data_IF_775728873223
#
_entry.id   IF_775728873223
#
_cell.length_a   1.000
_cell.length_b   1.000
_cell.length_c   1.000
_cell.angle_alpha   90.00
_cell.angle_beta   90.00
_cell.angle_gamma   90.00
#
_symmetry.space_group_name_H-M   'P 1'
#
loop_
_entity.id
_entity.type
_entity.pdbx_description
1 polymer ?
#
# COMPACT_ATOMS: atom_id res chain seq x y z
N UNK A 1 16.10 -24.15 4.30
CA UNK A 1 17.22 -23.77 4.30
C UNK A 1 17.90 -23.10 5.61
N UNK A 2 18.17 -23.65 6.29
CA UNK A 2 18.90 -22.39 7.97
C UNK A 2 19.91 -21.39 7.24
N UNK A 3 19.35 -20.21 7.29
CA UNK A 3 20.00 -18.87 7.23
C UNK A 3 21.23 -18.88 7.07
N UNK A 4 22.04 -19.58 8.75
CA UNK A 4 23.20 -19.27 9.56
C UNK A 4 23.78 -19.96 8.65
N UNK A 5 23.34 -20.81 7.97
CA UNK A 5 24.68 -21.86 6.99
C UNK A 5 25.03 -21.25 5.82
N UNK A 6 24.20 -20.01 5.47
CA UNK A 6 24.40 -19.47 4.19
C UNK A 6 25.42 -17.91 4.52
N UNK A 7 25.59 -17.83 5.35
CA UNK A 7 26.10 -16.64 6.41
C UNK A 7 25.11 -15.66 5.22
N UNK A 8 25.83 -14.42 5.64
CA UNK A 8 25.42 -12.80 5.05
C UNK A 8 25.65 -12.83 3.86
N UNK A 9 26.82 -12.84 3.02
CA UNK A 9 27.22 -13.22 1.59
C UNK A 9 26.35 -14.50 1.11
N UNK A 10 26.59 -15.56 1.18
CA UNK A 10 25.85 -16.41 0.82
C UNK A 10 24.59 -16.37 0.93
N UNK A 11 23.38 -15.53 1.32
CA UNK A 11 22.09 -15.06 1.04
C UNK A 11 22.16 -14.52 0.13
N UNK A 12 22.59 -13.38 -0.26
CA UNK A 12 22.76 -12.19 -0.61
C UNK A 12 23.13 -12.69 -2.11
N UNK A 13 23.93 -13.38 -2.78
CA UNK A 13 24.63 -14.05 -3.44
C UNK A 13 23.37 -15.29 -4.10
N UNK A 14 22.53 -15.84 -2.88
CA UNK A 14 21.19 -16.81 -3.25
C UNK A 14 20.25 -16.30 -3.78
N UNK A 15 19.77 -15.11 -2.94
CA UNK A 15 18.30 -14.11 -3.28
C UNK A 15 18.72 -12.97 -4.50
N UNK A 16 19.60 -12.79 -4.75
CA UNK A 16 20.03 -11.90 -6.45
C UNK A 16 20.69 -12.78 -7.30
N UNK A 17 20.56 -14.18 -7.00
CA UNK A 17 20.81 -15.21 -8.65
C UNK A 17 19.95 -14.85 -10.11
N UNK A 18 20.87 -14.70 -10.73
CA UNK A 18 20.19 -14.55 -11.97
C UNK A 18 19.36 -12.91 -11.94
N UNK A 19 19.76 -12.46 -11.20
CA UNK A 19 19.34 -10.76 -11.46
C UNK A 19 19.98 -10.05 -12.86
N UNK A 20 19.14 -9.66 -13.75
CA UNK A 20 19.93 -8.97 -14.80
C UNK A 20 19.37 -7.28 -14.49
N UNK A 21 20.68 -6.42 -14.72
CA UNK A 21 20.07 -4.80 -15.22
C UNK A 21 19.60 -4.48 -15.84
N UNK A 22 17.85 -3.83 -15.78
CA UNK A 22 17.22 -3.90 -17.37
C UNK A 22 17.43 -2.22 -17.45
N UNK A 23 17.67 -1.48 -16.63
CA UNK A 23 17.81 -0.20 -16.78
C UNK A 23 19.39 0.41 -17.06
N UNK A 24 19.50 1.43 -18.85
CA UNK A 24 21.01 2.02 -18.81
C UNK A 24 21.32 3.00 -17.63
N UNK A 25 20.60 3.59 -17.00
CA UNK A 25 21.12 3.94 -15.90
C UNK A 25 21.76 3.35 -14.61
N UNK A 26 21.68 1.90 -14.65
CA UNK A 26 22.39 0.78 -13.51
C UNK A 26 23.92 0.41 -14.16
N UNK A 27 24.84 1.15 -13.63
CA UNK A 27 26.54 1.08 -14.74
C UNK A 27 26.26 -0.43 -14.09
N UNK A 28 26.84 -0.58 -12.64
CA UNK A 28 26.39 -1.66 -11.69
C UNK A 28 25.66 -2.05 -10.27
N UNK A 29 25.10 -3.11 -10.54
CA UNK A 29 24.27 -3.02 -9.04
C UNK A 29 24.73 -3.61 -8.25
N UNK A 30 24.29 -5.15 -8.08
CA UNK A 30 24.78 -5.64 -7.00
C UNK A 30 25.85 -6.44 -7.22
N UNK A 31 26.71 -6.12 -5.87
CA UNK A 31 28.16 -7.36 -6.05
C UNK A 31 29.47 -6.57 -5.65
N UNK A 32 29.31 -5.07 -5.03
CA UNK A 32 29.63 -4.05 -4.45
C UNK A 32 29.54 -3.71 -3.30
N UNK A 33 30.58 -2.96 -2.90
CA UNK A 33 29.80 -1.65 -1.95
C UNK A 33 29.22 -0.80 -2.16
N UNK A 34 28.90 -0.76 -3.25
CA UNK A 34 27.67 0.49 -3.62
C UNK A 34 27.49 0.26 -4.92
N UNK A 35 26.30 0.29 -5.57
CA UNK A 35 25.61 0.17 -6.79
C UNK A 35 26.08 1.66 -7.47
N UNK A 36 26.53 1.37 -8.97
CA UNK A 36 26.66 2.46 -10.02
C UNK A 36 25.86 2.88 -10.28
N UNK A 37 25.22 4.35 -10.52
CA UNK A 37 24.24 4.72 -11.42
C UNK A 37 24.64 6.32 -12.31
N UNK A 38 23.86 6.20 -13.30
CA UNK A 38 24.25 7.27 -14.73
C UNK A 38 22.78 8.21 -14.83
N UNK A 39 22.58 8.66 -14.68
CA UNK A 39 21.48 9.77 -14.99
C UNK A 39 21.85 11.06 -15.62
N UNK A 40 22.31 10.98 -17.12
CA UNK A 40 22.22 12.43 -17.91
C UNK A 40 21.22 13.18 -17.94
N UNK A 41 20.91 14.42 -18.07
CA UNK A 41 20.27 15.36 -18.63
C UNK A 41 18.88 14.81 -17.79
N UNK A 42 18.46 14.46 -16.52
CA UNK A 42 17.37 14.19 -15.48
C UNK A 42 17.58 14.26 -14.15
N UNK A 43 16.66 14.87 -13.42
CA UNK A 43 16.31 15.08 -11.88
C UNK A 43 15.81 13.30 -11.38
N UNK A 44 16.33 13.44 -10.74
CA UNK A 44 16.61 12.29 -10.01
C UNK A 44 15.50 11.97 -8.51
N UNK A 45 14.64 10.92 -8.61
CA UNK A 45 13.62 11.06 -7.55
C UNK A 45 13.73 9.84 -6.77
N UNK A 46 13.82 9.93 -5.49
CA UNK A 46 14.32 9.19 -4.27
C UNK A 46 13.26 9.15 -3.26
N UNK A 47 12.69 7.71 -2.89
CA UNK A 47 11.29 7.95 -1.81
C UNK A 47 12.08 6.08 -0.85
N UNK A 48 11.32 5.96 0.40
CA UNK A 48 12.16 5.32 0.86
C UNK A 48 10.71 5.09 1.94
N UNK A 49 10.28 3.77 2.43
CA UNK A 49 9.47 3.53 3.21
C UNK A 49 9.37 2.02 4.01
N UNK A 50 9.49 2.29 5.12
CA UNK A 50 9.62 1.12 6.63
C UNK A 50 8.55 0.56 6.38
N UNK A 51 8.53 -1.00 6.43
CA UNK A 51 7.17 -1.91 6.71
C UNK A 51 7.31 -2.26 8.09
N UNK A 52 6.56 -2.85 9.01
CA UNK A 52 7.18 -3.57 10.45
C UNK A 52 6.19 -4.51 10.68
N UNK A 53 6.74 -5.60 11.28
CA UNK A 53 5.49 -6.58 11.06
C UNK A 53 4.61 -5.85 12.74
N UNK A 54 3.46 -6.12 12.54
CA UNK A 54 2.40 -6.13 13.73
C UNK A 54 2.27 -4.52 13.53
N UNK A 55 2.56 -3.82 13.12
CA UNK A 55 2.23 -2.08 12.82
C UNK A 55 1.65 -1.95 11.22
N UNK A 56 2.50 -2.43 10.23
CA UNK A 56 2.01 -2.25 8.24
C UNK A 56 1.39 -3.57 7.90
N UNK A 57 2.20 -4.72 8.41
CA UNK A 57 1.08 -6.21 8.29
C UNK A 57 1.67 -6.81 9.36
N UNK A 58 0.99 -8.22 9.32
CA UNK A 58 0.50 -9.35 10.03
C UNK A 58 1.00 -10.86 9.06
N UNK A 59 2.00 -11.57 9.88
CA UNK A 59 2.28 -13.05 8.67
C UNK A 59 1.41 -13.83 9.21
N UNK A 60 0.20 -13.45 10.10
CA UNK A 60 -0.87 -14.65 10.37
C UNK A 60 -1.94 -14.45 8.91
N UNK A 61 -1.96 -13.17 7.79
CA UNK A 61 -3.36 -13.65 6.79
C UNK A 61 -1.87 -13.14 5.82
N UNK A 62 -0.91 -12.15 5.55
CA UNK A 62 0.06 -12.19 4.44
C UNK A 62 1.26 -13.22 4.59
N UNK A 63 0.79 -13.34 3.27
CA UNK A 63 2.41 -14.46 3.00
C UNK A 63 3.26 -13.53 2.64
N UNK A 64 4.71 -14.24 2.28
CA UNK A 64 5.26 -13.55 2.28
C UNK A 64 5.79 -13.12 0.67
N UNK A 65 5.00 -13.92 -0.23
CA UNK A 65 5.32 -13.31 -1.81
C UNK A 65 4.40 -12.02 -1.71
N UNK A 66 3.01 -11.94 -1.10
CA UNK A 66 2.24 -10.93 -1.12
C UNK A 66 2.99 -9.37 -0.17
N UNK A 67 3.97 -9.64 0.49
CA UNK A 67 4.43 -8.98 1.21
C UNK A 67 5.51 -8.03 0.95
N UNK A 68 6.54 -9.20 -0.06
CA UNK A 68 7.44 -8.62 -0.86
C UNK A 68 6.79 -7.48 -2.29
N UNK A 69 5.54 -8.39 -3.00
CA UNK A 69 5.17 -7.40 -3.98
C UNK A 69 4.60 -6.11 -3.02
N UNK A 70 3.55 -6.27 -2.21
CA UNK A 70 3.51 -4.61 -1.76
C UNK A 70 4.42 -3.90 -1.08
N UNK A 71 5.64 -4.16 -0.79
CA UNK A 71 6.86 -3.79 -0.16
C UNK A 71 7.36 -2.82 -1.57
N UNK A 72 7.37 -3.57 -2.51
CA UNK A 72 7.58 -2.84 -4.05
C UNK A 72 6.79 -1.90 -4.81
N UNK A 73 5.71 -2.47 -4.31
CA UNK A 73 4.85 -0.87 -4.70
C UNK A 73 4.73 0.23 -4.11
N UNK A 74 4.10 0.06 -2.73
CA UNK A 74 3.82 1.23 -2.03
C UNK A 74 5.32 2.16 -2.11
N UNK A 75 6.58 1.79 -2.75
CA UNK A 75 7.86 2.72 -3.27
C UNK A 75 7.37 2.73 -4.58
N UNK A 76 7.27 2.21 -5.62
CA UNK A 76 6.94 2.44 -6.86
C UNK A 76 5.83 3.42 -6.91
N UNK A 77 4.53 3.49 -6.47
CA UNK A 77 3.67 4.60 -6.39
C UNK A 77 3.96 5.99 -6.19
N UNK A 78 4.85 6.03 -5.08
CA UNK A 78 5.62 7.54 -4.41
C UNK A 78 6.38 8.26 -6.09
N UNK A 79 7.31 7.20 -6.80
CA UNK A 79 7.99 7.38 -7.89
C UNK A 79 6.72 7.86 -9.03
N UNK A 80 5.74 7.37 -9.05
CA UNK A 80 4.43 7.86 -9.99
C UNK A 80 3.71 8.92 -10.07
N UNK A 81 3.28 8.94 -8.09
CA UNK A 81 2.79 10.41 -7.95
C UNK A 81 3.48 11.55 -8.08
N UNK A 82 4.86 11.50 -8.20
CA UNK A 82 5.66 12.53 -8.92
C UNK A 82 5.76 12.71 -10.48
N UNK A 83 5.28 12.27 -11.50
CA UNK A 83 4.97 11.68 -12.82
C UNK A 83 6.46 11.35 -12.80
N UNK A 84 6.99 10.47 -12.34
CA UNK A 84 8.58 9.68 -12.30
C UNK A 84 8.33 8.36 -13.04
N UNK A 85 9.88 8.27 -13.71
CA UNK A 85 9.77 6.88 -13.88
C UNK A 85 10.55 5.79 -12.98
N UNK A 86 9.73 5.10 -12.50
CA UNK A 86 11.07 3.98 -11.42
C UNK A 86 11.87 3.23 -11.78
N UNK A 87 13.60 3.43 -11.62
CA UNK A 87 14.06 2.46 -11.86
C UNK A 87 15.21 1.29 -11.47
N UNK A 88 15.31 2.06 -10.07
CA UNK A 88 16.32 0.70 -9.11
C UNK A 88 15.61 1.20 -7.51
N UNK A 89 16.16 -0.13 -7.09
CA UNK A 89 15.74 -0.12 -5.64
C UNK A 89 16.98 -0.99 -4.95
N UNK A 90 16.83 -0.32 -3.77
CA UNK A 90 17.53 -1.30 -2.39
C UNK A 90 16.45 -1.94 -1.21
N UNK A 91 17.10 -2.98 -0.85
CA UNK A 91 15.87 -3.57 0.03
C UNK A 91 16.86 -3.80 1.20
N UNK A 92 16.35 -3.12 2.60
CA UNK A 92 17.25 -3.44 4.07
C UNK A 92 16.72 -4.74 4.64
N UNK A 93 16.32 -5.68 5.17
CA UNK A 93 15.64 -6.55 5.80
C UNK A 93 16.38 -6.64 7.02
N UNK A 94 15.23 -6.86 8.29
CA UNK A 94 15.89 -7.20 9.47
C UNK A 94 15.25 -8.49 10.09
N UNK A 95 15.46 -8.74 10.50
CA UNK A 95 15.34 -10.93 10.50
C UNK A 95 15.20 -11.51 11.53
N UNK A 96 14.22 -11.52 12.33
CA UNK A 96 14.14 -12.85 13.82
C UNK A 96 14.65 -14.31 12.77
N UNK A 97 14.84 -14.75 13.88
CA UNK A 97 15.67 -16.21 13.78
C UNK A 97 14.45 -17.26 13.56
N UNK A 98 13.20 -16.68 13.82
CA UNK A 98 12.07 -17.86 12.86
C UNK A 98 12.10 -17.69 11.60
N UNK A 99 12.32 -17.12 10.73
CA UNK A 99 12.75 -17.37 9.21
C UNK A 99 13.47 -18.33 8.58
N UNK A 100 13.37 -18.70 7.73
CA UNK A 100 14.20 -19.98 6.60
C UNK A 100 14.41 -19.09 5.52
N UNK A 101 15.57 -20.05 5.15
CA UNK A 101 15.78 -19.33 3.48
C UNK A 101 14.68 -19.48 2.43
N UNK A 102 13.49 -20.62 2.57
CA UNK A 102 12.19 -20.59 1.57
C UNK A 102 11.14 -19.09 1.97
N UNK A 103 11.41 -18.67 3.24
CA UNK A 103 10.27 -17.47 3.48
C UNK A 103 11.06 -16.01 2.92
N UNK A 104 12.01 -16.08 2.48
CA UNK A 104 13.06 -15.08 1.86
C UNK A 104 12.86 -15.46 0.38
N UNK A 105 12.82 -16.50 -0.65
CA UNK A 105 13.01 -16.91 -1.86
C UNK A 105 11.10 -16.43 -2.06
N UNK A 106 10.29 -16.49 -1.28
CA UNK A 106 9.24 -15.97 -1.49
C UNK A 106 9.01 -14.56 -1.69
N UNK A 107 9.47 -14.38 -0.27
CA UNK A 107 8.89 -12.77 -0.46
C UNK A 107 9.99 -11.81 -1.71
N UNK A 108 11.49 -12.52 -2.13
CA UNK A 108 12.20 -11.87 -3.00
C UNK A 108 11.47 -11.94 -4.17
N UNK A 109 10.68 -12.93 -4.19
CA UNK A 109 9.80 -14.19 -5.52
C UNK A 109 8.84 -12.61 -6.15
N UNK A 110 7.69 -12.30 -4.62
CA UNK A 110 6.95 -11.36 -4.84
C UNK A 110 7.66 -10.08 -5.61
N UNK A 111 8.63 -9.35 -4.60
CA UNK A 111 9.17 -8.07 -4.64
C UNK A 111 10.09 -8.30 -6.54
N UNK A 112 10.35 -9.48 -7.03
CA UNK A 112 11.14 -9.30 -8.79
C UNK A 112 9.84 -9.32 -9.49
N UNK A 113 8.21 -9.85 -8.81
CA UNK A 113 7.35 -9.69 -9.48
C UNK A 113 6.86 -8.39 -9.67
N UNK A 114 6.45 -7.40 -8.73
CA UNK A 114 6.37 -5.79 -8.71
C UNK A 114 7.80 -5.10 -9.75
N UNK A 115 8.91 -5.41 -9.32
CA UNK A 115 10.25 -4.99 -10.19
C UNK A 115 9.94 -5.34 -11.64
N UNK A 116 9.59 -6.49 -12.06
CA UNK A 116 9.64 -6.68 -13.35
C UNK A 116 8.36 -6.21 -13.83
N UNK A 117 7.10 -5.86 -13.28
CA UNK A 117 5.79 -5.30 -14.06
C UNK A 117 6.27 -3.72 -14.22
N UNK A 118 7.49 -3.08 -13.67
CA UNK A 118 7.57 -1.81 -13.70
C UNK A 118 8.53 -1.67 -14.52
N UNK A 119 9.82 -2.54 -14.68
CA UNK A 119 10.96 -2.40 -15.17
C UNK A 119 11.98 -1.96 -14.22
N UNK A 120 11.76 -2.00 -13.02
CA UNK A 120 12.71 -1.35 -11.62
C UNK A 120 13.94 -2.85 -11.76
N UNK A 121 15.34 -1.91 -11.36
CA UNK A 121 16.37 -2.90 -10.81
C UNK A 121 16.72 -2.84 -9.23
N UNK A 122 16.43 -4.19 -8.90
CA UNK A 122 16.96 -4.65 -7.44
C UNK A 122 18.13 -4.22 -7.58
N UNK A 123 19.10 -3.22 -6.99
CA UNK A 123 20.57 -3.06 -7.36
C UNK A 123 21.46 -2.98 -5.93
N UNK A 124 21.18 -3.25 -4.39
CA UNK A 124 21.42 -3.78 -3.45
C UNK A 124 20.94 -3.63 -2.37
N UNK A 125 21.25 -3.55 -1.14
CA UNK A 125 20.25 -3.59 0.50
C UNK A 125 21.37 -4.21 1.00
N UNK A 126 20.68 -4.41 2.37
CA UNK A 126 21.51 -5.04 3.65
C UNK A 126 20.29 -5.87 4.30
N UNK A 127 21.00 -6.46 5.26
CA UNK A 127 20.54 -7.78 5.72
C UNK A 127 20.78 -7.74 6.86
N UNK A 128 20.23 -7.43 8.17
CA UNK A 128 20.94 -7.81 9.79
C UNK A 128 19.48 -8.72 10.39
N UNK A 129 19.94 -8.61 11.82
CA UNK A 129 19.03 -9.51 12.78
C UNK A 129 18.19 -8.50 13.55
N UNK A 130 16.77 -9.03 13.65
CA UNK A 130 16.03 -8.61 14.63
C UNK A 130 15.21 -9.41 15.67
N UNK A 131 15.45 -8.99 17.12
CA UNK A 131 15.16 -9.64 18.43
C UNK A 131 13.57 -10.09 18.08
N UNK A 132 12.82 -9.14 17.60
CA UNK A 132 10.81 -9.28 17.20
C UNK A 132 10.20 -9.85 16.38
N UNK A 133 10.57 -9.22 15.50
CA UNK A 133 9.77 -9.29 14.06
C UNK A 133 10.78 -9.68 12.86
N UNK A 134 10.31 -8.76 11.51
CA UNK A 134 10.36 -8.19 10.46
C UNK A 134 10.55 -7.02 10.30
N UNK A 135 11.04 -6.19 9.71
CA UNK A 135 10.99 -4.82 9.34
C UNK A 135 11.81 -5.12 8.27
N UNK A 136 11.02 -4.08 7.13
CA UNK A 136 11.47 -4.29 5.69
C UNK A 136 11.70 -2.42 5.71
N UNK A 137 12.68 -2.01 5.00
CA UNK A 137 13.17 -0.91 4.27
C UNK A 137 13.04 -0.75 2.61
N UNK A 138 12.52 -0.18 2.25
CA UNK A 138 13.01 -0.22 1.00
C UNK A 138 13.41 1.10 0.31
N UNK A 139 14.71 1.90 -0.29
CA UNK A 139 14.76 3.03 -1.09
C UNK A 139 14.61 2.83 -2.65
N UNK A 140 13.46 3.41 -3.38
CA UNK A 140 13.16 3.37 -4.58
C UNK A 140 13.83 4.53 -5.14
N UNK A 141 14.32 4.81 -6.15
CA UNK A 141 14.50 5.67 -7.13
C UNK A 141 14.13 5.66 -8.64
N UNK A 142 13.59 7.10 -9.21
CA UNK A 142 13.41 7.21 -10.32
C UNK A 142 13.98 8.45 -11.17
N UNK A 143 13.83 8.43 -11.84
CA UNK A 143 13.98 9.96 -12.94
C UNK A 143 12.86 10.63 -13.57
N UNK A 144 12.59 11.80 -13.68
CA UNK A 144 12.28 12.62 -14.53
C UNK A 144 12.74 13.79 -15.24
N UNK A 145 12.39 14.35 -16.52
CA UNK A 145 12.44 15.42 -17.00
C UNK A 145 11.96 16.58 -15.93
N UNK A 146 12.78 17.49 -15.72
CA UNK A 146 13.15 18.81 -14.76
C UNK A 146 11.36 19.43 -14.53
N UNK A 147 10.94 19.87 -16.09
CA UNK A 147 9.73 20.32 -16.08
C UNK A 147 8.42 19.11 -16.36
N UNK A 148 8.77 17.92 -15.81
CA UNK A 148 7.50 16.91 -16.13
C UNK A 148 7.06 16.60 -14.44
N UNK A 149 8.28 16.81 -13.59
CA UNK A 149 7.93 16.57 -12.44
C UNK A 149 6.38 17.07 -11.60
N UNK A 150 5.93 16.65 -11.10
CA UNK A 150 4.38 17.16 -10.26
C UNK A 150 4.67 16.92 -8.75
N UNK A 151 4.26 18.37 -8.11
CA UNK A 151 4.41 17.99 -6.67
C UNK A 151 3.06 18.14 -6.23
N UNK A 152 3.38 18.23 -4.99
CA UNK A 152 1.86 18.45 -3.89
C UNK A 152 1.10 19.60 -3.69
N UNK A 153 2.29 20.78 -4.31
CA UNK A 153 2.11 22.00 -4.59
C UNK A 153 1.66 22.16 -5.83
N UNK A 154 1.15 23.64 -6.03
CA UNK A 154 0.69 23.84 -7.47
C UNK A 154 -0.57 24.09 -7.75
N UNK A 155 -1.50 23.56 -7.38
CA UNK A 155 -3.55 23.39 -7.26
C UNK A 155 -3.66 24.93 -7.32
N UNK A 156 -4.49 24.85 -8.64
CA UNK A 156 -5.21 26.43 -8.51
C UNK A 156 -6.66 26.55 -8.65
N UNK A 157 -7.31 27.61 -7.79
CA UNK A 157 -8.39 27.87 -8.13
C UNK A 157 -9.43 27.40 -9.37
N UNK A 158 -10.70 26.62 -9.23
CA UNK A 158 -10.89 25.96 -10.41
C UNK A 158 -10.39 24.87 -10.94
N UNK A 159 -8.86 24.00 -10.59
CA UNK A 159 -8.81 23.24 -11.06
C UNK A 159 -9.77 21.93 -10.55
N UNK A 160 -9.96 21.35 -11.17
CA UNK A 160 -10.46 19.74 -10.84
C UNK A 160 -9.98 18.98 -10.34
N UNK A 161 -10.18 17.94 -9.21
CA UNK A 161 -10.16 17.17 -8.20
C UNK A 161 -10.74 15.81 -9.17
N UNK A 162 -9.51 15.35 -9.11
CA UNK A 162 -9.65 13.68 -9.90
C UNK A 162 -8.59 12.81 -8.75
N UNK A 163 -9.52 11.12 -9.33
CA UNK A 163 -8.98 10.08 -8.24
C UNK A 163 -9.12 8.83 -9.40
N UNK A 164 -7.63 8.36 -9.13
CA UNK A 164 -7.90 7.21 -10.07
C UNK A 164 -8.59 6.34 -9.15
N UNK A 165 -8.94 5.29 -10.04
CA UNK A 165 -9.67 3.64 -9.31
C UNK A 165 -10.75 4.18 -8.50
N UNK A 166 -10.57 3.54 -7.66
CA UNK A 166 -12.03 3.08 -6.20
C UNK A 166 -11.08 2.79 -5.27
N UNK A 167 -11.84 3.95 -3.84
CA UNK A 167 -11.42 4.16 -2.67
C UNK A 167 -11.86 3.15 -1.94
N UNK A 168 -11.18 2.97 -0.71
CA UNK A 168 -11.33 2.19 0.66
C UNK A 168 -11.97 0.91 0.54
N UNK A 169 -10.90 0.18 -0.75
CA UNK A 169 -10.98 -1.17 -0.57
C UNK A 169 -9.98 -1.98 0.27
N UNK A 170 -8.67 -1.39 0.21
CA UNK A 170 -8.03 -1.97 0.84
C UNK A 170 -8.00 -1.84 2.28
N UNK A 171 -8.93 -0.88 2.71
CA UNK A 171 -9.07 -0.75 4.36
C UNK A 171 -10.18 -1.91 4.77
N UNK A 172 -11.28 -2.09 3.48
CA UNK A 172 -12.27 -2.96 3.97
C UNK A 172 -11.22 -4.34 4.27
N UNK A 173 -10.68 -4.61 2.82
CA UNK A 173 -10.09 -5.96 3.30
C UNK A 173 -9.11 -6.15 4.33
N UNK A 174 -8.54 -5.02 4.91
CA UNK A 174 -7.94 -5.00 6.18
C UNK A 174 -8.81 -5.64 7.39
N UNK A 175 -10.02 -5.22 6.84
CA UNK A 175 -11.24 -5.23 8.36
C UNK A 175 -11.40 -6.83 8.48
N UNK A 176 -11.41 -7.20 6.72
CA UNK A 176 -12.29 -8.35 6.69
C UNK A 176 -10.98 -9.29 7.88
N UNK A 177 -9.59 -9.16 7.14
CA UNK A 177 -8.53 -10.41 7.58
C UNK A 177 -8.55 -10.17 9.27
N UNK A 178 -8.69 -8.56 9.79
CA UNK A 178 -8.05 -8.63 11.08
C UNK A 178 -9.98 -8.95 12.25
N UNK A 179 -10.85 -9.25 11.31
CA UNK A 179 -11.99 -9.40 11.96
C UNK A 179 -11.60 -11.12 11.86
N UNK A 180 -11.38 -12.00 10.72
CA UNK A 180 -10.65 -13.38 10.85
C UNK A 180 -10.35 -14.09 11.94
N UNK A 181 -9.23 -12.92 11.90
CA UNK A 181 -7.93 -13.08 12.88
C UNK A 181 -8.42 -13.09 14.32
N UNK A 182 -9.21 -11.88 14.21
CA UNK A 182 -9.94 -12.31 15.84
C UNK A 182 -10.69 -12.91 16.32
N UNK A 183 -11.79 -13.45 15.54
CA UNK A 183 -12.54 -14.85 15.28
C UNK A 183 -11.65 -16.07 15.74
N UNK A 184 -11.15 -16.63 15.09
CA UNK A 184 -9.62 -17.13 14.80
C UNK A 184 -9.21 -17.47 16.82
N UNK A 185 -8.40 -16.05 17.18
CA UNK A 185 -7.89 -16.15 18.29
C UNK A 185 -8.29 -16.55 19.21
N UNK A 186 -10.32 -15.80 19.42
CA UNK A 186 -11.29 -16.06 20.16
C UNK A 186 -11.67 -17.37 20.11
N UNK A 187 -11.90 -18.00 19.68
CA UNK A 187 -12.20 -19.88 19.42
C UNK A 187 -10.72 -20.66 20.04
N UNK A 188 -9.75 -20.38 20.24
CA UNK A 188 -8.39 -20.80 20.60
C UNK A 188 -8.12 -20.45 21.96
N UNK A 189 -8.98 -19.40 22.21
CA UNK A 189 -8.60 -18.69 23.80
C UNK A 189 -9.60 -19.11 24.57
N UNK A 190 -11.16 -19.81 23.88
CA UNK A 190 -12.42 -20.39 24.94
C UNK A 190 -11.83 -21.78 25.12
N UNK A 191 -11.37 -22.58 23.83
CA UNK A 191 -10.84 -23.55 24.03
C UNK A 191 -9.53 -23.94 24.85
N UNK A 192 -8.66 -23.28 25.16
CA UNK A 192 -7.60 -23.21 25.97
C UNK A 192 -8.30 -22.90 27.66
N UNK A 193 -9.22 -22.31 27.86
CA UNK A 193 -9.91 -21.93 28.94
C UNK A 193 -10.96 -22.77 29.52
N UNK A 194 -11.31 -23.94 28.40
CA UNK A 194 -12.28 -24.68 28.54
C UNK A 194 -10.96 -26.05 28.73
N UNK A 195 -9.91 -26.07 28.42
CA UNK A 195 -9.01 -26.70 29.03
C UNK A 195 -8.23 -26.83 30.05
N UNK A 196 -8.26 -25.91 30.82
CA UNK A 196 -7.87 -25.56 31.68
C UNK A 196 -8.73 -25.91 33.00
N UNK A 197 -9.96 -26.04 32.91
CA UNK A 197 -11.40 -26.00 33.52
C UNK A 197 -11.31 -27.58 33.67
N UNK A 198 -11.32 -28.48 32.35
CA UNK A 198 -10.95 -30.18 32.30
C UNK A 198 -10.09 -30.54 32.73
N UNK A 199 -8.67 -29.98 32.93
CA UNK A 199 -7.27 -30.14 33.77
C UNK A 199 -7.63 -29.93 34.97
N UNK A 200 -8.47 -29.07 35.68
CA UNK A 200 -8.36 -28.33 37.09
C UNK A 200 -9.63 -29.66 37.71
N UNK A 201 -10.61 -30.46 36.34
CA UNK A 201 -11.71 -31.48 37.20
C UNK A 201 -11.14 -32.34 37.12
N UNK A 202 -9.52 -33.04 36.80
CA UNK A 202 -9.09 -33.71 36.12
C UNK A 202 -9.97 -34.93 35.22
N UNK A 203 -10.71 -34.20 34.41
CA UNK A 203 -11.22 -34.78 32.93
C UNK A 203 -10.56 -35.33 32.19
N UNK A 204 -9.90 -36.05 32.13
CA UNK A 204 -9.46 -36.86 30.80
C UNK A 204 -10.03 -36.56 29.63
N UNK A 205 -11.47 -37.35 29.18
CA UNK A 205 -11.92 -37.22 28.24
C UNK A 205 -12.21 -35.91 27.71
N UNK A 206 -12.97 -35.29 28.34
CA UNK A 206 -13.05 -33.74 27.83
C UNK A 206 -11.50 -32.91 27.39
N UNK A 207 -10.34 -33.28 27.70
CA UNK A 207 -9.17 -32.62 28.12
C UNK A 207 -8.52 -33.69 26.65
N UNK A 208 -8.89 -34.67 26.02
CA UNK A 208 -8.58 -35.20 24.85
C UNK A 208 -9.49 -34.71 23.45
N UNK A 209 -10.83 -34.77 23.84
CA UNK A 209 -11.44 -34.05 22.92
C UNK A 209 -11.12 -32.26 22.32
N UNK A 210 -11.01 -31.54 23.68
CA UNK A 210 -10.39 -29.79 23.07
C UNK A 210 -9.01 -30.08 22.97
N UNK A 211 -8.11 -31.27 22.81
CA UNK A 211 -7.07 -31.32 22.45
C UNK A 211 -7.32 -31.48 21.24
N UNK A 212 -8.05 -32.63 20.39
CA UNK A 212 -8.18 -32.61 19.08
C UNK A 212 -9.06 -31.09 18.52
N UNK A 213 -9.70 -30.25 19.22
CA UNK A 213 -10.71 -29.16 18.58
C UNK A 213 -9.40 -28.23 18.49
N UNK A 214 -8.39 -28.30 19.42
CA UNK A 214 -7.17 -27.07 18.86
C UNK A 214 -6.54 -27.62 17.70
N UNK A 215 -6.32 -29.09 17.37
CA UNK A 215 -5.37 -29.48 16.40
C UNK A 215 -6.48 -28.94 15.50
N UNK A 216 -7.56 -29.46 15.44
CA UNK A 216 -8.14 -29.27 13.88
C UNK A 216 -8.41 -27.21 13.96
N UNK A 217 -8.23 -26.91 14.95
CA UNK A 217 -8.11 -25.22 14.41
C UNK A 217 -6.86 -25.09 14.13
N UNK A 218 -5.69 -25.38 13.64
CA UNK A 218 -4.37 -25.37 13.32
C UNK A 218 -4.46 -25.18 11.86
N UNK A 219 -5.50 -26.13 11.17
CA UNK A 219 -5.92 -26.06 9.52
C UNK A 219 -7.14 -25.52 9.45
N UNK A 220 -7.48 -24.36 10.54
CA UNK A 220 -8.46 -23.83 10.01
C UNK A 220 -8.43 -22.74 9.06
N UNK A 221 -9.13 -22.48 7.86
CA UNK A 221 -8.77 -21.46 6.76
C UNK A 221 -9.98 -20.87 6.63
N UNK A 222 -9.71 -19.75 6.79
CA UNK A 222 -10.82 -18.51 6.83
C UNK A 222 -12.06 -18.84 5.27
N UNK A 223 -13.06 -18.72 5.36
CA UNK A 223 -13.63 -18.69 3.81
C UNK A 223 -13.83 -17.00 3.51
N UNK A 224 -13.07 -16.87 2.41
CA UNK A 224 -12.88 -15.44 1.40
C UNK A 224 -13.62 -15.51 -0.28
N UNK A 225 -14.49 -16.74 0.02
CA UNK A 225 -15.15 -16.72 -1.24
C UNK A 225 -16.39 -15.62 -1.42
N UNK A 226 -16.01 -14.53 -2.89
CA UNK A 226 -16.48 -13.44 -3.12
C UNK A 226 -16.05 -12.54 -2.55
N UNK A 227 -14.88 -12.10 -1.76
CA UNK A 227 -14.34 -11.12 -0.98
C UNK A 227 -12.83 -11.17 -1.63
N UNK A 228 -12.46 -11.50 -2.95
CA UNK A 228 -11.19 -12.01 -3.55
C UNK A 228 -10.37 -10.16 -3.90
N UNK A 229 -11.46 -9.61 -4.67
CA UNK A 229 -11.50 -8.26 -4.63
C UNK A 229 -10.79 -7.04 -3.64
N UNK A 230 -11.31 -7.30 -2.04
CA UNK A 230 -10.95 -6.60 -0.78
C UNK A 230 -9.57 -7.15 -0.92
N UNK A 231 -9.50 -8.49 -0.52
CA UNK A 231 -7.98 -9.08 -0.22
C UNK A 231 -6.92 -8.64 -1.40
N UNK A 232 -7.22 -8.41 -2.70
CA UNK A 232 -6.17 -7.92 -3.26
C UNK A 232 -5.48 -7.01 -3.50
N UNK A 233 -7.02 -5.77 -3.02
CA UNK A 233 -6.72 -4.87 -2.88
C UNK A 233 -5.91 -3.94 -1.48
N UNK A 234 -5.87 -5.28 -0.54
CA UNK A 234 -4.80 -5.21 0.61
C UNK A 234 -3.40 -5.78 0.24
N UNK A 235 -3.61 -6.71 0.12
CA UNK A 235 -2.62 -7.63 -0.10
C UNK A 235 -1.78 -7.45 -1.36
N UNK A 236 -2.34 -7.16 -2.20
CA UNK A 236 -1.66 -6.89 -3.54
C UNK A 236 -1.88 -5.31 -4.15
N UNK A 237 -1.87 -4.32 -3.44
CA UNK A 237 -1.61 -2.96 -4.34
C UNK A 237 -1.07 -3.01 -5.59
N UNK A 238 -1.63 -1.80 -6.16
CA UNK A 238 -0.84 -1.40 -7.64
C UNK A 238 -1.07 0.35 -7.59
N UNK A 239 0.56 -0.19 -7.90
CA UNK A 239 0.76 1.63 -8.47
C UNK A 239 0.12 2.00 -9.72
N UNK A 240 -0.16 3.09 -9.98
CA UNK A 240 -0.79 3.39 -11.20
C UNK A 240 -0.47 3.87 -12.07
N UNK A 241 0.56 3.42 -12.27
CA UNK A 241 1.87 3.94 -13.85
C UNK A 241 0.88 4.06 -15.00
N UNK A 242 -0.03 3.42 -14.86
CA UNK A 242 -1.44 2.65 -15.92
C UNK A 242 -1.99 4.00 -16.34
N UNK A 243 -2.40 4.73 -14.72
CA UNK A 243 -3.28 6.23 -15.43
C UNK A 243 -2.21 7.21 -15.60
N UNK A 244 -0.80 7.05 -15.26
CA UNK A 244 -0.10 8.27 -15.64
C UNK A 244 0.90 7.90 -17.21
N UNK A 245 0.52 6.90 -17.68
CA UNK A 245 0.61 6.69 -19.14
C UNK A 245 -0.51 7.13 -19.86
N UNK A 246 -2.37 7.24 -19.57
CA UNK A 246 -2.69 7.07 -20.35
C UNK A 246 -2.64 9.27 -19.66
N UNK A 247 -2.82 9.70 -19.22
CA UNK A 247 -2.49 11.28 -18.49
C UNK A 247 -1.36 12.17 -19.61
N UNK A 248 0.10 11.09 -19.94
CA UNK A 248 0.96 11.50 -20.84
C UNK A 248 0.67 11.16 -22.61
N UNK A 249 -0.56 10.50 -22.47
CA UNK A 249 -0.99 10.11 -24.32
C UNK A 249 -1.67 11.44 -24.32
N UNK A 250 -2.94 11.49 -23.26
CA UNK A 250 -3.82 12.59 -23.41
C UNK A 250 -3.40 14.05 -23.61
N UNK A 251 -1.77 14.13 -23.22
CA UNK A 251 -0.99 15.57 -22.86
C UNK A 251 -2.00 16.29 -21.88
N UNK A 252 -1.56 15.67 -20.66
CA UNK A 252 -2.50 16.18 -19.38
C UNK A 252 -1.63 16.11 -18.53
N UNK A 253 -1.03 17.38 -17.75
CA UNK A 253 -0.11 18.08 -16.83
C UNK A 253 -0.75 17.76 -15.99
N UNK A 254 -0.94 17.20 -14.88
CA UNK A 254 -1.67 17.47 -13.53
C UNK A 254 -0.81 18.67 -13.09
N UNK A 255 -1.72 19.33 -12.26
CA UNK A 255 -1.21 21.21 -11.57
C UNK A 255 -0.42 20.61 -9.93
N UNK A 256 -1.00 19.19 -9.37
CA UNK A 256 -0.86 18.91 -8.49
C UNK A 256 -1.21 17.70 -8.18
N UNK A 257 -0.28 16.52 -7.70
CA UNK A 257 -0.08 15.20 -7.45
C UNK A 257 0.03 14.72 -6.33
N UNK A 258 -0.35 13.51 -5.63
CA UNK A 258 0.28 12.37 -4.55
C UNK A 258 -0.91 11.29 -4.93
N UNK A 259 -0.09 10.28 -4.32
CA UNK A 259 -0.81 8.76 -3.69
C UNK A 259 -1.65 8.69 -3.00
N UNK A 260 -2.29 8.20 -2.59
CA UNK A 260 -3.67 7.88 -1.60
C UNK A 260 -2.98 6.62 -0.68
N UNK A 261 -2.03 6.91 0.73
CA UNK A 261 -1.44 6.05 1.46
C UNK A 261 -2.68 5.92 2.56
N UNK A 262 -2.42 7.42 3.34
CA UNK A 262 -3.07 7.03 4.88
C UNK A 262 -5.14 7.21 4.51
N UNK A 263 -5.00 7.74 3.54
CA UNK A 263 -6.85 8.06 3.02
C UNK A 263 -6.80 9.37 2.30
N UNK A 264 -8.11 9.47 1.34
CA UNK A 264 -7.87 10.70 0.86
C UNK A 264 -8.34 12.04 1.02
N UNK A 265 -9.00 12.02 2.64
CA UNK A 265 -8.87 13.25 3.53
C UNK A 265 -7.07 14.04 3.63
N UNK A 266 -6.69 13.05 4.06
CA UNK A 266 -5.30 13.18 4.52
C UNK A 266 -4.45 13.62 3.56
N UNK A 267 -4.52 13.54 2.21
CA UNK A 267 -3.46 13.92 1.19
C UNK A 267 -4.45 14.67 0.15
N UNK A 268 -5.58 15.01 0.35
CA UNK A 268 -6.47 16.27 0.16
C UNK A 268 -6.15 17.80 0.60
N UNK A 269 -5.88 17.35 2.31
CA UNK A 269 -5.28 18.73 3.35
C UNK A 269 -4.10 18.69 2.85
N UNK A 270 -3.01 17.83 2.83
CA UNK A 270 -1.65 17.85 2.19
C UNK A 270 -1.88 18.69 0.98
N UNK A 271 -2.52 18.92 -0.48
CA UNK A 271 -2.22 19.24 -1.45
C UNK A 271 -3.02 20.82 -1.47
N UNK A 272 -4.08 20.76 -0.51
CA UNK A 272 -4.42 22.28 0.04
C UNK A 272 -3.75 23.14 0.79
N UNK A 273 -2.83 22.56 1.18
CA UNK A 273 -2.32 23.00 2.35
C UNK A 273 -0.40 23.71 2.06
N UNK A 274 0.18 23.00 0.67
CA UNK A 274 0.84 23.32 0.30
C UNK A 274 0.75 24.10 -1.53
N UNK A 275 -0.69 24.03 -1.49
CA UNK A 275 -1.05 25.02 -2.61
C UNK A 275 -1.46 25.63 -2.16
N UNK A 276 -1.71 26.66 -0.80
CA UNK A 276 -2.75 27.57 -0.06
C UNK A 276 -4.31 27.91 -0.83
N UNK A 277 -4.63 26.42 -0.99
CA UNK A 277 -5.97 26.57 -1.23
C UNK A 277 -7.21 25.92 -0.37
N UNK A 278 -8.26 26.09 -0.64
CA UNK A 278 -9.22 24.92 -0.22
C UNK A 278 -9.85 24.48 -1.19
N UNK A 279 -10.69 23.44 -0.58
CA UNK A 279 -11.34 22.56 -1.70
C UNK A 279 -12.96 22.40 -1.52
N UNK A 280 -13.83 21.44 -2.39
CA UNK A 280 -14.99 21.30 -2.14
C UNK A 280 -15.12 19.38 -3.37
N UNK A 281 -15.05 18.71 -2.04
CA UNK A 281 -15.27 17.67 -2.85
C UNK A 281 -16.43 16.89 -2.70
N UNK A 282 -17.26 16.20 -3.83
CA UNK A 282 -18.73 15.61 -3.69
C UNK A 282 -18.69 14.68 -3.32
N UNK A 283 -19.63 14.03 -1.90
CA UNK A 283 -19.58 12.57 -1.71
C UNK A 283 -19.87 11.31 -2.96
N UNK A 284 -21.22 12.38 -3.39
CA UNK A 284 -21.75 11.35 -4.34
C UNK A 284 -20.63 11.31 -5.92
N UNK A 285 -19.57 11.60 -5.70
CA UNK A 285 -18.46 11.58 -7.19
C UNK A 285 -17.07 10.49 -6.77
N UNK A 286 -16.84 10.20 -5.44
CA UNK A 286 -15.89 9.51 -4.83
C UNK A 286 -16.55 8.06 -5.43
N UNK A 287 -15.33 7.56 -6.16
CA UNK A 287 -15.48 6.30 -7.10
C UNK A 287 -14.97 4.88 -5.26
N UNK A 288 -16.24 3.89 -5.75
CA UNK A 288 -16.05 3.24 -4.36
C UNK A 288 -16.86 2.16 -5.32
N UNK A 289 -15.93 0.82 -5.18
CA UNK A 289 -16.31 -0.94 -5.63
C UNK A 289 -17.58 -1.41 -4.81
N UNK A 290 -18.10 -2.29 -5.71
CA UNK A 290 -19.36 -2.64 -4.95
C UNK A 290 -19.12 -3.74 -3.82
N UNK A 291 -18.76 -4.55 -4.23
CA UNK A 291 -17.91 -5.15 -3.10
C UNK A 291 -17.15 -4.57 -1.81
N UNK A 292 -16.39 -2.89 -1.75
CA UNK A 292 -15.99 -2.39 -0.62
C UNK A 292 -17.66 -1.83 -0.02
N UNK A 293 -18.48 -1.19 -0.70
CA UNK A 293 -19.92 -1.17 -0.40
C UNK A 293 -20.54 -2.38 0.44
N UNK A 294 -20.58 -3.52 0.03
CA UNK A 294 -21.75 -4.75 0.61
C UNK A 294 -20.58 -5.16 1.65
N UNK A 295 -19.11 -4.70 1.82
CA UNK A 295 -18.73 -5.42 3.13
C UNK A 295 -18.77 -4.26 4.12
N UNK A 296 -18.88 -3.07 3.46
CA UNK A 296 -19.02 -1.44 4.91
C UNK A 296 -20.37 -2.20 5.44
N UNK A 297 -21.41 -2.60 4.62
CA UNK A 297 -22.61 -2.50 5.56
C UNK A 297 -22.24 -3.77 6.27
N UNK A 298 -22.07 -5.13 5.70
CA UNK A 298 -22.04 -6.17 6.53
C UNK A 298 -21.41 -5.54 7.77
N UNK A 299 -20.57 -4.82 8.10
CA UNK A 299 -19.60 -4.58 9.63
C UNK A 299 -19.92 -3.52 10.20
N UNK A 300 -21.35 -2.68 9.69
CA UNK A 300 -22.16 -1.70 10.00
C UNK A 300 -21.09 -0.21 10.16
N UNK A 301 -20.16 -0.07 8.99
CA UNK A 301 -19.59 1.01 8.76
C UNK A 301 -20.16 2.10 7.55
N UNK A 302 -19.78 3.19 8.15
CA UNK A 302 -19.75 3.97 7.37
C UNK A 302 -18.93 4.17 5.98
N UNK A 303 -19.61 3.91 4.73
CA UNK A 303 -18.91 3.85 4.00
C UNK A 303 -18.25 5.02 3.50
N UNK A 304 -18.67 6.11 3.13
CA UNK A 304 -17.57 7.65 3.15
C UNK A 304 -16.30 7.61 3.94
N UNK A 305 -16.73 7.32 4.88
CA UNK A 305 -15.59 7.44 5.90
C UNK A 305 -14.47 6.18 5.87
N UNK A 306 -15.23 5.13 5.43
CA UNK A 306 -13.86 3.81 4.81
C UNK A 306 -13.18 4.60 3.71
N UNK A 307 -13.88 5.28 2.00
CA UNK A 307 -13.44 6.13 1.36
C UNK A 307 -12.55 7.29 1.39
N UNK A 308 -12.72 7.88 2.47
CA UNK A 308 -12.31 9.15 3.10
C UNK A 308 -11.11 8.84 3.70
N UNK A 309 -10.65 8.03 4.73
CA UNK A 309 -9.97 7.83 5.87
C UNK A 309 -9.00 6.51 5.88
N UNK A 310 -9.95 5.52 4.81
CA UNK A 310 -8.88 4.24 4.53
C UNK A 310 -8.25 4.43 3.96
N UNK A 311 -6.56 3.66 4.67
CA UNK A 311 -5.18 4.65 3.77
C UNK A 311 -5.20 2.92 2.62
N UNK A 312 -3.78 3.34 2.44
CA UNK A 312 -3.18 1.84 1.77
C UNK A 312 -4.07 1.41 0.18
N UNK A 313 -4.69 2.64 -0.34
CA UNK A 313 -5.01 2.31 -1.73
C UNK A 313 -4.39 2.31 -3.19
N UNK A 314 -3.40 3.23 -2.96
CA UNK A 314 -2.36 3.84 -3.67
C UNK A 314 -2.69 3.71 -5.10
N UNK A 315 -4.00 5.01 -4.90
CA UNK A 315 -3.92 5.39 -6.17
C UNK A 315 -3.85 6.90 -6.00
N UNK A 316 -3.92 7.44 -7.68
CA UNK A 316 -3.48 8.48 -7.51
C UNK A 316 -4.54 9.48 -7.04
N UNK A 317 -3.89 10.51 -6.32
CA UNK A 317 -4.89 12.00 -6.18
C UNK A 317 -4.19 12.90 -6.85
N UNK A 318 -5.17 13.76 -7.51
CA UNK A 318 -4.38 14.77 -9.09
C UNK A 318 -5.69 15.70 -8.82
N UNK A 319 -4.82 17.06 -9.52
CA UNK A 319 -5.84 18.42 -9.74
C UNK A 319 -5.34 18.45 -11.29
N UNK A 320 -6.14 18.75 -11.94
CA UNK A 320 -5.79 19.65 -13.57
C UNK A 320 -6.76 20.32 -13.77
N UNK A 321 -6.46 21.62 -14.45
CA UNK A 321 -6.99 22.65 -15.14
C UNK A 321 -8.64 22.20 -16.01
N UNK A 322 -9.43 23.01 -15.56
CA UNK A 322 -11.38 23.16 -15.79
C UNK A 322 -10.91 22.65 -17.26
N UNK A 323 -10.16 23.22 -18.11
CA UNK A 323 -9.92 22.96 -19.59
C UNK A 323 -9.52 22.08 -19.75
N UNK A 324 -9.57 20.54 -19.32
CA UNK A 324 -8.94 19.01 -19.45
C UNK A 324 -10.26 18.42 -19.16
N UNK A 325 -11.61 19.17 -18.68
CA UNK A 325 -12.29 18.41 -18.26
C UNK A 325 -12.81 17.41 -18.96
N UNK A 326 -13.29 17.76 -20.20
CA UNK A 326 -13.06 16.29 -21.44
C UNK A 326 -11.95 15.79 -21.68
N UNK A 327 -11.44 15.65 -21.42
CA UNK A 327 -10.19 14.75 -21.41
C UNK A 327 -10.30 13.81 -20.69
N UNK A 328 -10.40 14.51 -18.95
CA UNK A 328 -10.58 13.54 -18.10
C UNK A 328 -11.63 12.89 -18.47
N UNK A 329 -12.91 12.81 -18.41
CA UNK A 329 -14.03 11.65 -18.70
C UNK A 329 -13.82 11.34 -19.52
N UNK A 330 -13.14 11.49 -20.73
CA UNK A 330 -12.90 10.20 -21.74
C UNK A 330 -11.60 9.22 -21.23
N UNK A 331 -10.61 9.16 -19.73
CA UNK A 331 -10.36 8.43 -19.38
C UNK A 331 -10.76 7.25 -18.54
N UNK A 332 -10.52 5.94 -18.71
CA UNK A 332 -10.88 5.31 -18.06
C UNK A 332 -10.01 4.81 -16.92
N UNK A 333 -10.57 4.89 -15.73
CA UNK A 333 -10.20 4.61 -14.37
C UNK A 333 -10.10 5.94 -13.57
N UNK A 334 -10.34 6.98 -14.11
CA UNK A 334 -9.97 8.38 -13.41
C UNK A 334 -11.60 9.00 -13.20
N UNK A 335 -11.85 9.37 -12.01
CA UNK A 335 -13.12 9.97 -11.60
C UNK A 335 -13.38 11.74 -11.16
N UNK A 336 -13.53 12.59 -11.61
CA UNK A 336 -13.69 13.76 -11.14
C UNK A 336 -14.39 13.56 -9.86
N UNK A 337 -14.12 14.12 -8.35
CA UNK A 337 -14.45 14.39 -7.57
C UNK A 337 -15.32 15.75 -6.81
N UNK A 338 -13.87 16.49 -7.23
CA UNK A 338 -14.53 18.26 -6.78
C UNK A 338 -13.86 18.73 -7.75
N UNK A 339 -13.45 20.20 -6.63
CA UNK A 339 -12.49 21.12 -7.18
C UNK A 339 -12.09 21.64 -6.05
N UNK A 340 -11.19 22.34 -6.73
CA UNK A 340 -10.03 23.42 -6.10
C UNK A 340 -11.06 25.09 -5.42
N UNK A 341 -10.76 25.31 -4.36
CA UNK A 341 -11.33 26.88 -4.32
C UNK A 341 -10.34 27.73 -3.63
N UNK A 342 -10.95 29.02 -3.84
CA UNK A 342 -9.94 30.24 -2.29
C UNK A 342 -9.44 29.18 -1.31
N UNK A 343 -8.58 29.70 -0.49
CA UNK A 343 -7.91 29.07 0.84
C UNK A 343 -9.51 29.55 1.55
N UNK A 344 -9.79 30.90 1.38
CA UNK A 344 -10.43 31.70 2.57
C UNK A 344 -12.17 30.58 2.93
N UNK A 345 -12.07 30.02 1.17
CA UNK A 345 -13.56 29.09 1.70
C UNK A 345 -13.76 27.77 2.21
N UNK A 346 -12.35 27.36 2.83
CA UNK A 346 -11.92 26.45 4.11
C UNK A 346 -12.04 24.83 2.59
N UNK A 347 -12.05 23.74 3.46
CA UNK A 347 -12.08 22.54 3.11
C UNK A 347 -13.00 21.64 3.19
N UNK A 348 -13.96 21.11 2.70
CA UNK A 348 -15.34 20.49 2.96
C UNK A 348 -15.48 19.64 1.54
N UNK A 349 -16.52 18.61 2.36
CA UNK A 349 -17.50 17.37 1.81
C UNK A 349 -18.50 17.85 2.26
N UNK A 350 -19.13 17.50 0.32
CA UNK A 350 -20.14 18.51 0.32
C UNK A 350 -20.99 17.12 -0.03
N UNK A 351 -21.48 16.12 1.24
CA UNK A 351 -22.64 15.50 0.93
C UNK A 351 -24.00 14.73 0.07
N UNK A 352 -24.59 13.76 -0.30
CA UNK A 352 -25.33 13.59 -1.16
C UNK A 352 -26.87 14.63 -0.89
N UNK A 353 -27.37 14.92 0.05
CA UNK A 353 -28.01 16.16 0.53
C UNK A 353 -27.83 17.68 0.21
N UNK A 354 -26.26 17.78 0.06
CA UNK A 354 -25.71 19.02 0.28
C UNK A 354 -25.38 19.87 1.20
N UNK A 355 -25.37 19.05 2.10
CA UNK A 355 -24.80 19.22 3.55
C UNK A 355 -22.98 19.84 3.47
N UNK A 356 -22.77 20.90 4.29
CA UNK A 356 -20.86 20.33 4.25
C UNK A 356 -20.42 20.15 5.42
N UNK A 357 -19.54 19.32 4.74
CA UNK A 357 -18.66 18.49 6.60
C UNK A 357 -17.27 19.48 6.27
N UNK A 358 -16.47 20.30 7.26
CA UNK A 358 -15.34 20.47 7.38
C UNK A 358 -14.76 19.18 6.74
N UNK A 359 -13.53 18.83 5.75
CA UNK A 359 -12.38 18.20 5.96
C UNK A 359 -11.61 18.09 7.12
N UNK A 360 -11.32 16.57 8.13
CA UNK A 360 -10.64 16.04 8.71
C UNK A 360 -9.98 15.23 8.58
N UNK A 361 -8.50 15.30 8.91
CA UNK A 361 -7.40 14.37 8.11
C UNK A 361 -7.89 12.85 9.82
N UNK A 362 -8.53 11.89 9.32
CA UNK A 362 -8.72 10.81 10.32
C UNK A 362 -7.78 9.79 10.24
N UNK A 363 -6.66 9.87 9.10
CA UNK A 363 -6.73 7.95 8.81
C UNK A 363 -5.71 8.34 9.71
N UNK A 364 -4.59 7.10 9.19
CA UNK A 364 -3.84 6.40 9.72
C UNK A 364 -2.44 7.52 10.53
N UNK A 365 -2.63 7.41 11.99
CA UNK A 365 -1.15 8.09 12.25
C UNK A 365 -0.16 7.35 13.09
N UNK A 366 0.59 6.63 12.99
CA UNK A 366 1.94 5.92 13.86
C UNK A 366 2.37 5.87 15.48
N UNK A 367 1.90 7.99 15.52
CA UNK A 367 2.21 8.31 16.30
C UNK A 367 1.13 9.01 17.49
N UNK A 368 0.16 8.88 17.14
CA UNK A 368 -0.88 8.82 17.81
C UNK A 368 -1.36 7.16 18.61
N UNK A 369 -1.49 6.91 19.52
CA UNK A 369 -1.72 6.10 20.53
C UNK A 369 -3.56 5.73 19.94
#
# INVERSE_FOLDING_TARGET
MDIAKLCEFGLIDHLTKGYENKNASTVYGVGDDCAVMHYPDKEVLMTTDMLMEGVHFDLTYIDMQHLGYKSAMVNISDIFAMNGTPRQMVVSIALSKRFKVEDLDDFYKGLRMACDKWGVDIVGGDTTSSLTGLAISITCIGEAAKEDIVYRSGAKETDLICVSGDLGGAYMGLQLLEREKAVYYGQVEDIRKKMAEAKANNDSQKLAALNKDLQEMRNFQPDFAGKEYLLQRQLQPEARGDIMAQLREAGIRPTAMMDISDGLSSELMHICEQSHCGCRVYEKNIPIDYQTAVQAEEFNMNLTTCAMNGGEDYELLFTVPIGDHEKIEAMEGVKQIGYITKESLGKFLITRDGQEFELKAQGWNPLKD
#
